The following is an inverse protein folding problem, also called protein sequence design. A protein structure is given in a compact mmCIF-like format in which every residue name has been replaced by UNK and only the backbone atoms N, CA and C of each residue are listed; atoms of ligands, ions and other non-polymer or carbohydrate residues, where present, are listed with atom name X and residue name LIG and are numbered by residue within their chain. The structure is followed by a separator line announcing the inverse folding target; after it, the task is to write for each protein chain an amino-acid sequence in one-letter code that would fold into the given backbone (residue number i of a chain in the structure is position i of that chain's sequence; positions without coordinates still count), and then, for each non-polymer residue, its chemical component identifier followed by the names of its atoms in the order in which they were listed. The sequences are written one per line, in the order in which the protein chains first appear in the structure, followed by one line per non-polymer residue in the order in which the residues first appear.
data_IF_619259388783
#
_entry.id   IF_619259388783
#
_cell.length_a   1.000
_cell.length_b   1.000
_cell.length_c   1.000
_cell.angle_alpha   90.00
_cell.angle_beta   90.00
_cell.angle_gamma   90.00
#
_symmetry.space_group_name_H-M   'P 1'
#
loop_
_entity.id
_entity.type
_entity.pdbx_description
1 polymer ?
#
# COMPACT_ATOMS: atom_id res chain seq x y z
N UNK A 1 14.16 17.02 -1.97
CA UNK A 1 12.94 17.24 -1.09
C UNK A 1 11.70 17.86 -1.76
N UNK A 2 11.57 18.76 -2.80
CA UNK A 2 10.15 19.01 -3.24
C UNK A 2 9.67 17.64 -4.04
N UNK A 3 10.28 16.96 -4.71
CA UNK A 3 9.72 15.95 -5.76
C UNK A 3 8.70 14.98 -4.52
N UNK A 4 9.31 14.51 -3.52
CA UNK A 4 8.76 13.66 -2.95
C UNK A 4 7.09 13.77 -2.52
N UNK A 5 6.99 15.26 -2.24
CA UNK A 5 5.39 16.32 -1.86
C UNK A 5 4.70 15.74 -3.41
N UNK A 6 4.68 15.95 -4.29
CA UNK A 6 4.20 15.67 -5.49
C UNK A 6 4.10 14.16 -5.43
N UNK A 7 4.73 13.88 -5.74
CA UNK A 7 4.33 12.05 -6.35
C UNK A 7 3.24 11.60 -4.35
N UNK A 8 3.28 12.14 -3.68
CA UNK A 8 2.77 11.62 -2.62
C UNK A 8 1.26 12.18 -2.98
N UNK A 9 1.21 13.21 -3.42
CA UNK A 9 0.00 14.08 -4.08
C UNK A 9 -0.46 13.23 -4.85
N UNK A 10 0.21 13.18 -5.93
CA UNK A 10 -0.86 12.54 -7.53
C UNK A 10 -0.97 10.71 -7.04
N UNK A 11 -0.36 10.09 -6.29
CA UNK A 11 -0.66 9.31 -5.74
C UNK A 11 -2.28 9.18 -4.69
N UNK A 12 -1.98 10.01 -4.31
CA UNK A 12 -3.57 9.88 -3.48
C UNK A 12 -4.24 10.72 -3.89
N UNK A 13 -4.25 11.57 -4.90
CA UNK A 13 -5.09 11.73 -6.29
C UNK A 13 -5.91 10.48 -7.03
N UNK A 14 -4.58 9.83 -7.00
CA UNK A 14 -4.75 8.68 -8.11
C UNK A 14 -5.61 7.02 -7.06
N UNK A 15 -5.29 7.30 -6.24
CA UNK A 15 -6.36 6.44 -5.08
C UNK A 15 -7.58 6.42 -5.12
N UNK A 16 -8.24 8.15 -5.08
CA UNK A 16 -9.69 8.75 -5.39
C UNK A 16 -10.21 8.21 -6.52
N UNK A 17 -9.56 7.91 -7.28
CA UNK A 17 -10.18 7.82 -8.89
C UNK A 17 -10.01 6.43 -8.99
N UNK A 18 -8.88 5.83 -8.33
CA UNK A 18 -8.58 4.17 -8.55
C UNK A 18 -10.24 3.28 -7.52
N UNK A 19 -10.52 2.12 -8.56
CA UNK A 19 -11.76 1.26 -7.48
C UNK A 19 -10.57 0.46 -6.72
N UNK A 20 -11.42 0.43 -5.54
CA UNK A 20 -10.59 -0.73 -4.11
C UNK A 20 -10.66 -1.61 -4.98
N UNK A 21 -11.07 -2.79 -5.56
CA UNK A 21 -10.94 -3.84 -6.37
C UNK A 21 -9.40 -3.19 -7.62
N UNK A 22 -9.28 -2.50 -8.07
CA UNK A 22 -8.38 -2.28 -9.31
C UNK A 22 -6.99 -2.84 -8.48
N UNK A 23 -5.98 -3.96 -9.13
CA UNK A 23 -4.71 -4.31 -8.95
C UNK A 23 -3.32 -3.18 -8.73
N UNK A 24 -3.64 -1.95 -9.26
CA UNK A 24 -2.89 -1.21 -8.94
C UNK A 24 -2.60 -0.33 -8.25
N UNK A 25 -3.77 -0.66 -7.34
CA UNK A 25 -3.88 -0.30 -5.61
C UNK A 25 -2.38 -0.46 -5.34
N UNK A 26 -2.62 -1.94 -5.21
CA UNK A 26 -1.47 -2.26 -4.72
C UNK A 26 -0.12 -2.03 -4.60
N UNK A 27 0.75 -1.81 -5.68
CA UNK A 27 1.46 -1.28 -6.98
C UNK A 27 1.72 0.60 -5.94
N UNK A 28 0.76 0.98 -6.24
CA UNK A 28 0.18 2.33 -5.62
C UNK A 28 0.69 2.52 -4.03
N UNK A 29 0.27 1.82 -3.16
CA UNK A 29 0.68 1.53 -1.72
C UNK A 29 2.28 1.19 -1.83
N UNK A 30 3.00 0.36 -3.07
CA UNK A 30 4.62 0.13 -2.94
C UNK A 30 5.23 1.51 -3.14
N UNK A 31 4.61 2.03 -4.14
CA UNK A 31 5.48 2.98 -4.37
C UNK A 31 5.28 4.59 -3.33
N UNK A 32 4.25 4.28 -2.23
CA UNK A 32 4.26 5.22 -1.55
C UNK A 32 4.85 4.97 -0.09
N UNK A 33 5.27 3.34 0.25
CA UNK A 33 6.07 3.44 0.96
C UNK A 33 7.52 3.44 0.72
N UNK A 34 7.89 3.24 -0.72
CA UNK A 34 9.65 3.50 -0.93
C UNK A 34 9.56 5.26 -1.10
N UNK A 35 8.65 5.84 -1.22
CA UNK A 35 8.92 7.80 -1.07
C UNK A 35 8.68 7.73 0.00
N UNK A 36 7.89 7.92 1.11
CA UNK A 36 8.20 7.65 2.54
C UNK A 36 9.46 6.84 3.04
N UNK A 37 9.63 6.09 2.98
CA UNK A 37 11.35 5.61 3.45
C UNK A 37 12.52 6.39 2.65
N UNK A 38 12.14 6.65 1.60
CA UNK A 38 13.10 7.78 0.69
C UNK A 38 13.31 9.55 1.39
N UNK A 39 12.05 9.99 2.49
CA UNK A 39 11.99 11.15 2.89
C UNK A 39 12.55 10.88 4.69
N UNK A 40 12.99 9.45 4.79
CA UNK A 40 13.31 9.01 6.08
C UNK A 40 12.18 8.48 7.38
N UNK A 41 10.71 8.42 6.91
CA UNK A 41 9.92 8.45 6.99
C UNK A 41 8.96 7.27 7.48
N UNK A 42 9.77 5.99 8.45
CA UNK A 42 9.74 5.01 8.26
C UNK A 42 8.06 4.37 8.82
N UNK A 43 7.76 5.58 9.75
CA UNK A 43 6.41 5.00 10.03
C UNK A 43 5.85 5.00 9.48
N UNK A 44 5.60 6.27 8.52
CA UNK A 44 4.61 5.89 7.13
C UNK A 44 4.66 5.10 6.18
N UNK A 45 6.04 4.55 5.93
CA UNK A 45 6.41 3.39 4.84
C UNK A 45 5.45 2.34 5.59
N UNK A 46 5.97 1.86 6.70
CA UNK A 46 4.97 1.01 7.34
C UNK A 46 3.93 0.47 7.17
N UNK A 47 3.23 1.81 7.55
CA UNK A 47 1.41 1.88 7.60
C UNK A 47 1.22 1.74 5.88
N UNK A 48 1.94 2.58 4.43
CA UNK A 48 1.76 2.36 3.50
C UNK A 48 1.83 -0.08 3.16
N UNK A 49 3.09 -0.11 3.80
CA UNK A 49 3.16 -1.33 3.46
C UNK A 49 2.37 -2.41 4.00
N UNK A 50 1.81 -1.85 5.12
CA UNK A 50 0.71 -2.90 5.69
C UNK A 50 -0.72 -2.97 4.83
N UNK A 51 -0.88 -1.46 4.79
CA UNK A 51 -2.35 -1.34 3.48
C UNK A 51 -1.81 -2.22 2.21
N UNK A 52 -0.53 -2.35 1.69
CA UNK A 52 -0.79 -3.10 0.66
C UNK A 52 -1.12 -4.40 0.90
N UNK A 53 0.04 -5.16 1.89
CA UNK A 53 -0.51 -6.43 2.76
C UNK A 53 -1.93 -6.41 2.45
N UNK A 54 -2.34 -6.27 3.29
CA UNK A 54 -4.31 -5.73 3.70
C UNK A 54 -4.83 -6.03 2.27
N UNK A 55 -4.70 -5.39 1.45
CA UNK A 55 -5.23 -5.62 0.06
C UNK A 55 -4.79 -6.38 -0.93
N UNK A 56 -3.67 -7.54 -0.97
CA UNK A 56 -3.26 -8.77 -1.35
C UNK A 56 -3.67 -9.62 -0.80
N UNK A 57 -4.13 -9.63 0.92
CA UNK A 57 -5.00 -10.68 1.74
C UNK A 57 -6.23 -10.44 1.05
N UNK A 58 -6.78 -9.78 1.07
CA UNK A 58 -8.26 -9.40 0.66
C UNK A 58 -8.74 -9.86 -0.48
N UNK A 59 -7.70 -9.33 -1.61
CA UNK A 59 -8.38 -9.67 -3.45
C UNK A 59 -8.01 -11.69 -2.65
N UNK A 60 -6.66 -12.10 -2.24
CA UNK A 60 -6.96 -13.47 -2.35
C UNK A 60 -7.70 -14.16 -1.05
N UNK A 61 -9.36 -14.89 -2.08
CA UNK A 61 -10.03 -15.55 -1.25
C UNK A 61 -9.66 -16.76 -0.24
N UNK A 62 -9.58 -16.29 0.94
CA UNK A 62 -8.85 -17.11 1.90
C UNK A 62 -8.89 -18.47 1.42
N UNK A 63 -8.18 -19.12 0.73
CA UNK A 63 -8.04 -20.96 0.64
C UNK A 63 -6.49 -20.76 0.78
N UNK A 64 -6.46 -20.93 1.98
CA UNK A 64 -5.52 -22.18 2.75
C UNK A 64 -5.08 -21.23 4.41
N UNK A 65 -5.50 -22.41 5.24
CA UNK A 65 -4.70 -22.88 6.34
C UNK A 65 -4.86 -21.70 7.71
N UNK A 66 -6.19 -22.20 8.31
CA UNK A 66 -6.39 -23.41 9.51
C UNK A 66 -5.27 -23.60 9.67
N UNK A 67 -4.78 -22.77 10.53
CA UNK A 67 -3.43 -23.86 11.78
C UNK A 67 -4.34 -23.66 12.99
N UNK A 68 -5.13 -24.84 14.00
CA UNK A 68 -5.50 -24.61 15.06
C UNK A 68 -3.93 -24.59 15.77
N UNK A 69 -3.61 -23.83 16.45
CA UNK A 69 -2.16 -24.55 17.22
C UNK A 69 -3.03 -25.26 18.91
N UNK A 70 -2.71 -26.76 18.70
CA UNK A 70 -3.18 -27.65 19.37
C UNK A 70 -2.94 -27.05 20.96
#
# INVERSE_FOLDING_TARGET
MGELNLAEKYFMRLLEQLSPDDPLLGDLYHDLERLASNVGNLNKSMEWRQKAIALKNQKQPTSKSTIPKQ
#
